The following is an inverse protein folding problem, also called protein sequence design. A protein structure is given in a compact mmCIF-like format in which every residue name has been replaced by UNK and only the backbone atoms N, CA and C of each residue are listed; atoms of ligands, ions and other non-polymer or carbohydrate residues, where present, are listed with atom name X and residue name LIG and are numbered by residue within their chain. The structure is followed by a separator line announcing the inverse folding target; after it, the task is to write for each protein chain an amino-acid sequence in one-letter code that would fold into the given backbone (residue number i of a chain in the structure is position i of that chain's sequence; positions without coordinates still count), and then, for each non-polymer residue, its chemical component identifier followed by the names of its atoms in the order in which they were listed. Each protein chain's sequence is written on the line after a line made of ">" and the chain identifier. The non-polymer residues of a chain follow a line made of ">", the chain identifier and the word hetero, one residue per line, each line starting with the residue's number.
data_IF_766592482362
#
_entry.id   IF_766592482362
#
_cell.length_a   1.000
_cell.length_b   1.000
_cell.length_c   1.000
_cell.angle_alpha   90.00
_cell.angle_beta   90.00
_cell.angle_gamma   90.00
#
_symmetry.space_group_name_H-M   'P 1'
#
loop_
_entity.id
_entity.type
_entity.pdbx_description
1 polymer ?
#
# COMPACT_ATOMS: atom_id res chain seq x y z
N UNK A 1 19.33 12.36 -15.00
CA UNK A 1 18.03 11.29 -15.52
C UNK A 1 16.95 11.91 -14.66
N UNK A 2 17.01 11.28 -13.30
CA UNK A 2 15.95 12.09 -12.32
C UNK A 2 15.20 12.80 -12.33
N UNK A 3 15.75 14.00 -12.72
CA UNK A 3 15.02 14.80 -12.65
C UNK A 3 13.99 15.39 -14.12
N UNK A 4 14.24 14.45 -15.01
CA UNK A 4 13.82 14.42 -16.43
C UNK A 4 12.38 13.60 -16.22
N UNK A 5 12.26 12.70 -15.20
CA UNK A 5 11.05 12.18 -14.73
C UNK A 5 9.91 13.08 -14.57
N UNK A 6 10.63 13.62 -12.65
CA UNK A 6 9.64 14.40 -12.01
C UNK A 6 8.97 15.66 -12.89
N UNK A 7 9.72 15.84 -13.93
CA UNK A 7 9.27 17.30 -14.91
C UNK A 7 8.43 16.57 -15.93
N UNK A 8 8.23 15.01 -16.29
CA UNK A 8 7.47 14.55 -16.81
C UNK A 8 6.56 14.32 -16.37
N UNK A 9 6.39 13.83 -14.96
CA UNK A 9 5.20 13.58 -14.29
C UNK A 9 4.46 15.05 -13.98
N UNK A 10 4.38 16.05 -13.68
CA UNK A 10 4.28 17.27 -13.78
C UNK A 10 4.13 18.02 -14.81
N UNK A 11 4.34 17.83 -15.93
CA UNK A 11 4.01 18.27 -17.37
C UNK A 11 2.83 16.89 -17.82
N UNK A 12 2.72 16.11 -17.53
CA UNK A 12 1.79 15.22 -17.78
C UNK A 12 0.42 15.55 -16.90
N UNK A 13 1.10 15.97 -15.69
CA UNK A 13 -0.39 16.58 -14.92
C UNK A 13 -1.30 17.85 -15.52
N UNK A 14 -0.04 19.05 -16.21
CA UNK A 14 -0.58 19.81 -16.99
C UNK A 14 -1.20 19.78 -18.21
N UNK A 15 -0.87 18.51 -18.95
CA UNK A 15 -2.04 18.54 -19.93
C UNK A 15 -3.19 17.52 -20.02
N UNK A 16 -3.09 16.65 -18.85
CA UNK A 16 -4.44 15.76 -18.65
C UNK A 16 -4.79 16.20 -17.30
N UNK A 17 -4.14 16.94 -16.38
CA UNK A 17 -5.21 17.85 -15.44
C UNK A 17 -4.84 16.65 -14.03
N UNK A 18 -4.06 15.39 -13.62
CA UNK A 18 -4.32 14.74 -12.92
C UNK A 18 -2.45 14.05 -12.97
N UNK A 19 -2.15 13.68 -12.17
CA UNK A 19 -0.80 12.85 -11.62
C UNK A 19 -0.87 11.19 -12.80
N UNK A 20 -0.14 11.24 -13.73
CA UNK A 20 -0.63 9.96 -13.80
C UNK A 20 -0.20 8.64 -12.53
N UNK A 21 -0.35 7.80 -12.71
CA UNK A 21 -0.69 6.31 -11.96
C UNK A 21 0.40 5.66 -12.89
N UNK A 22 0.30 5.55 -13.92
CA UNK A 22 1.41 4.53 -14.62
C UNK A 22 1.83 5.48 -15.60
N UNK A 23 3.26 4.51 -15.99
CA UNK A 23 3.94 5.03 -17.25
C UNK A 23 3.89 4.44 -18.77
N UNK A 24 2.46 3.97 -18.83
CA UNK A 24 1.93 3.84 -20.13
C UNK A 24 1.17 5.46 -20.49
N UNK A 25 1.26 4.99 -21.95
CA UNK A 25 0.65 5.82 -23.33
C UNK A 25 -0.04 6.93 -22.69
N UNK A 26 -1.03 6.09 -21.98
CA UNK A 26 -2.44 6.11 -21.33
C UNK A 26 -2.97 6.34 -19.84
N UNK A 27 -3.86 6.41 -19.02
CA UNK A 27 -4.46 6.02 -17.97
C UNK A 27 -4.90 4.46 -18.17
N UNK A 28 -4.87 4.08 -17.46
CA UNK A 28 -5.27 2.69 -17.48
C UNK A 28 -6.70 2.44 -16.57
N UNK A 29 -6.35 3.09 -15.58
CA UNK A 29 -7.71 3.07 -14.57
C UNK A 29 -7.28 1.65 -13.93
N UNK A 30 -5.88 0.62 -13.69
CA UNK A 30 -6.22 -0.51 -13.20
C UNK A 30 -5.89 -0.75 -11.75
N UNK A 31 -4.96 0.00 -11.10
CA UNK A 31 -4.74 0.17 -9.89
C UNK A 31 -5.12 0.85 -9.08
N UNK A 32 -4.44 0.79 -7.89
CA UNK A 32 -5.37 1.69 -6.80
C UNK A 32 -3.87 2.27 -6.36
N UNK A 33 -4.24 3.60 -5.57
CA UNK A 33 -2.94 4.82 -5.49
C UNK A 33 -3.16 5.89 -6.21
N UNK A 34 -1.87 6.79 -6.27
CA UNK A 34 -1.37 7.64 -6.90
C UNK A 34 -0.16 7.54 -6.25
N UNK A 35 1.04 7.00 -6.25
CA UNK A 35 2.49 6.81 -5.98
C UNK A 35 3.27 7.45 -6.75
N UNK A 36 3.04 8.46 -7.86
CA UNK A 36 3.21 10.12 -8.23
C UNK A 36 4.30 10.73 -6.98
N UNK A 37 3.38 11.12 -5.88
CA UNK A 37 3.32 11.78 -4.83
C UNK A 37 4.77 11.46 -4.52
N UNK A 38 4.86 10.07 -4.20
CA UNK A 38 6.01 9.28 -2.82
C UNK A 38 7.32 9.94 -4.11
N UNK A 39 7.75 9.22 -5.10
CA UNK A 39 8.66 9.88 -6.17
C UNK A 39 9.18 11.53 -5.74
N UNK A 40 8.21 12.18 -6.16
CA UNK A 40 8.31 13.36 -6.51
C UNK A 40 9.04 13.95 -4.78
N UNK A 41 8.25 13.18 -3.62
CA UNK A 41 8.81 13.65 -2.58
C UNK A 41 9.78 12.94 -1.94
N UNK A 42 10.21 11.78 -2.49
CA UNK A 42 11.66 11.64 -1.99
C UNK A 42 12.74 12.37 -3.22
N UNK A 43 12.43 12.66 -4.44
CA UNK A 43 13.23 13.03 -5.20
C UNK A 43 13.71 14.36 -4.61
N UNK A 44 12.62 15.51 -3.98
CA UNK A 44 13.23 16.51 -3.26
C UNK A 44 13.74 16.57 -2.12
N UNK A 45 13.50 15.53 -1.02
CA UNK A 45 13.99 15.17 -0.02
C UNK A 45 15.28 14.93 -0.42
N UNK A 46 15.75 14.31 -1.24
CA UNK A 46 17.47 13.83 -1.72
C UNK A 46 17.80 14.85 -2.78
N UNK A 47 17.38 16.18 -3.35
CA UNK A 47 17.80 17.35 -3.99
C UNK A 47 18.34 16.91 -5.26
N UNK A 48 17.20 15.37 -5.68
CA UNK A 48 17.28 15.23 -7.25
C UNK A 48 16.77 15.82 -7.80
N UNK A 49 17.11 16.68 -8.91
CA UNK A 49 16.31 17.33 -9.93
C UNK A 49 15.72 18.89 -9.10
N UNK A 50 15.41 19.28 -10.47
CA UNK A 50 14.78 20.80 -10.31
C UNK A 50 13.65 20.61 -10.86
N UNK A 51 12.30 20.42 -9.82
CA UNK A 51 10.89 20.81 -10.25
C UNK A 51 10.73 22.07 -9.16
N UNK A 52 8.98 22.10 -9.61
CA UNK A 52 8.81 23.25 -8.44
C UNK A 52 7.74 21.95 -7.53
N UNK A 53 8.18 22.19 -6.45
CA UNK A 53 7.54 21.40 -5.67
C UNK A 53 6.12 21.40 -4.71
N UNK A 54 6.17 22.94 -4.79
CA UNK A 54 4.61 23.75 -4.32
C UNK A 54 3.33 23.16 -5.75
N UNK A 55 3.60 23.10 -6.94
CA UNK A 55 2.86 22.55 -8.13
C UNK A 55 2.92 21.26 -8.01
N UNK A 56 3.78 20.05 -7.25
CA UNK A 56 3.39 18.95 -7.14
C UNK A 56 2.90 18.73 -5.94
N UNK A 57 3.14 19.24 -4.79
CA UNK A 57 2.14 19.56 -3.72
C UNK A 57 0.62 19.89 -4.09
N UNK A 58 -0.11 20.90 -4.90
CA UNK A 58 -1.06 21.33 -5.25
C UNK A 58 -1.89 19.87 -6.45
N UNK A 59 -0.98 19.69 -7.15
CA UNK A 59 -1.63 18.35 -7.84
C UNK A 59 -1.54 17.10 -7.22
N UNK A 60 -0.88 16.52 -6.58
CA UNK A 60 -1.11 15.71 -5.13
C UNK A 60 -2.26 16.30 -4.47
N UNK A 61 -2.42 16.96 -3.79
CA UNK A 61 -3.73 17.86 -2.92
C UNK A 61 -5.24 17.32 -4.24
N UNK A 62 -5.29 17.85 -5.17
CA UNK A 62 -6.14 17.61 -6.23
C UNK A 62 -6.52 16.15 -6.31
N UNK A 63 -5.61 15.57 -6.65
CA UNK A 63 -5.49 13.59 -6.64
C UNK A 63 -6.21 13.06 -4.93
N UNK A 64 -5.60 13.52 -3.94
CA UNK A 64 -6.31 13.19 -2.61
C UNK A 64 -7.73 13.70 -2.68
N UNK A 65 -8.18 14.50 -3.03
CA UNK A 65 -9.33 14.89 -2.36
C UNK A 65 -10.69 15.34 -3.35
N UNK A 66 -10.41 14.81 -4.79
CA UNK A 66 -11.09 14.44 -5.87
C UNK A 66 -11.18 13.05 -6.18
N UNK A 67 -12.22 12.72 -7.13
CA UNK A 67 -12.11 11.53 -7.95
C UNK A 67 -12.01 11.98 -9.10
N UNK A 68 -11.24 11.47 -10.27
CA UNK A 68 -10.71 11.92 -11.28
C UNK A 68 -11.86 11.23 -12.83
N UNK A 69 -11.73 11.83 -13.86
CA UNK A 69 -12.67 11.27 -15.21
C UNK A 69 -12.95 9.75 -15.35
N UNK A 70 -11.63 9.13 -15.12
CA UNK A 70 -11.37 7.73 -15.69
C UNK A 70 -11.42 6.86 -14.21
N UNK A 71 -12.48 6.33 -13.45
CA UNK A 71 -12.74 5.15 -13.27
C UNK A 71 -12.00 4.85 -11.75
N UNK A 72 -11.22 5.75 -11.24
CA UNK A 72 -10.84 5.58 -10.25
C UNK A 72 -8.59 5.50 -10.51
N UNK A 73 -8.62 5.24 -11.45
CA UNK A 73 -7.09 6.00 -11.57
C UNK A 73 -6.12 6.84 -11.66
N UNK A 74 -6.99 8.37 -11.47
CA UNK A 74 -7.11 9.52 -11.57
C UNK A 74 -7.90 9.99 -9.65
N UNK A 75 -7.42 10.81 -9.17
CA UNK A 75 -7.81 10.58 -8.45
C UNK A 75 -7.90 9.69 -6.66
N UNK A 76 -9.11 9.63 -6.35
CA UNK A 76 -9.51 8.85 -5.52
C UNK A 76 -10.94 7.59 -5.42
N UNK A 77 -10.51 6.62 -5.50
CA UNK A 77 -12.27 6.09 -5.63
C UNK A 77 -12.33 5.94 -3.88
N UNK A 78 -13.67 6.53 -3.69
CA UNK A 78 -14.24 6.46 -2.52
C UNK A 78 -13.50 7.70 -1.63
N UNK A 79 -12.74 8.43 -2.03
CA UNK A 79 -12.27 9.70 -1.58
C UNK A 79 -13.70 10.81 -0.62
N UNK A 80 -14.45 10.57 -0.56
CA UNK A 80 -15.44 11.20 0.35
C UNK A 80 -15.65 10.57 1.77
N UNK A 81 -15.65 9.29 1.55
CA UNK A 81 -15.54 8.73 2.57
C UNK A 81 -14.31 8.41 3.48
N UNK A 82 -13.16 8.48 2.44
CA UNK A 82 -11.80 8.53 3.08
C UNK A 82 -12.08 9.76 3.99
N UNK A 83 -12.23 10.71 3.55
CA UNK A 83 -12.22 11.84 4.15
C UNK A 83 -13.47 12.29 5.24
N UNK A 84 -14.41 11.62 5.42
CA UNK A 84 -15.72 11.40 6.20
C UNK A 84 -15.32 10.67 7.54
N UNK A 85 -14.74 9.09 6.79
CA UNK A 85 -15.05 8.18 7.76
C UNK A 85 -13.79 7.72 8.46
N UNK A 86 -12.48 8.24 7.59
CA UNK A 86 -11.07 7.72 7.74
C UNK A 86 -10.64 6.35 7.18
N UNK A 87 -11.59 5.89 6.08
CA UNK A 87 -11.34 4.89 5.65
C UNK A 87 -12.36 4.59 4.42
N UNK A 88 -11.93 4.12 3.15
CA UNK A 88 -12.76 3.86 1.92
C UNK A 88 -13.17 1.92 2.23
N UNK A 89 -14.82 2.66 2.36
CA UNK A 89 -15.84 1.20 2.61
C UNK A 89 -16.03 0.54 1.72
N UNK A 90 -16.26 -0.58 2.19
CA UNK A 90 -16.93 -2.02 1.62
C UNK A 90 -18.61 -2.17 1.39
N UNK A 91 -18.93 -2.38 0.38
CA UNK A 91 -18.59 -2.19 -0.78
C UNK A 91 -18.40 -0.81 -2.05
N UNK A 92 -18.70 -0.14 -1.58
CA UNK A 92 -18.86 1.19 -1.86
C UNK A 92 -17.34 1.27 -3.35
N UNK A 93 -16.28 0.62 -3.34
CA UNK A 93 -14.96 -0.17 -3.77
C UNK A 93 -14.18 -0.89 -3.40
N UNK A 94 -14.47 -1.68 -4.88
CA UNK A 94 -13.34 -2.93 -4.56
C UNK A 94 -11.80 -2.44 -3.82
N UNK A 95 -11.18 -3.46 -3.49
CA UNK A 95 -10.05 -2.95 -2.75
C UNK A 95 -10.03 -1.91 -2.14
N UNK A 96 -11.05 -1.77 -1.14
CA UNK A 96 -11.33 -0.15 -0.04
C UNK A 96 -10.32 -0.26 0.69
N UNK A 97 -10.02 -1.65 1.67
CA UNK A 97 -9.16 -1.81 3.00
C UNK A 97 -7.31 -1.35 1.97
N UNK A 98 -7.07 -1.89 1.24
CA UNK A 98 -5.88 -2.26 0.20
C UNK A 98 -5.68 -0.51 -0.40
N UNK A 99 -6.96 0.67 -0.76
CA UNK A 99 -6.80 2.05 -1.12
C UNK A 99 -6.46 2.51 0.22
N UNK A 100 -6.85 2.48 1.14
CA UNK A 100 -7.06 2.81 2.81
C UNK A 100 -5.37 2.78 2.95
N UNK A 101 -5.02 1.90 3.09
CA UNK A 101 -3.76 1.15 3.00
C UNK A 101 -2.93 2.49 2.72
N UNK A 102 -2.73 2.41 0.96
CA UNK A 102 -1.65 3.13 -0.55
C UNK A 102 -2.45 4.77 0.05
N UNK A 103 -3.25 4.99 0.38
CA UNK A 103 -3.76 6.68 0.30
C UNK A 103 -2.97 7.35 1.84
N UNK A 104 -3.08 6.47 2.86
CA UNK A 104 -2.14 6.83 3.87
C UNK A 104 -1.04 7.08 3.82
N UNK A 105 -0.15 6.17 3.31
CA UNK A 105 1.15 6.29 2.51
C UNK A 105 1.33 7.35 1.95
N UNK A 106 0.70 7.74 0.49
CA UNK A 106 0.33 9.26 -0.34
C UNK A 106 0.38 9.88 0.49
N UNK A 107 -0.25 10.17 1.68
CA UNK A 107 -0.78 11.35 2.37
C UNK A 107 0.12 11.47 3.40
N UNK A 108 1.13 10.74 3.64
CA UNK A 108 2.58 10.92 4.59
C UNK A 108 3.42 11.60 3.70
N UNK A 109 3.45 11.06 2.35
CA UNK A 109 3.92 11.80 1.30
C UNK A 109 3.73 12.91 1.05
N UNK A 110 2.71 13.39 0.99
CA UNK A 110 2.19 14.82 1.11
C UNK A 110 2.78 15.50 2.04
N UNK A 111 2.35 15.04 2.96
CA UNK A 111 2.81 15.64 4.40
C UNK A 111 4.26 15.99 4.34
N UNK A 112 4.74 15.20 3.86
CA UNK A 112 6.52 15.75 4.36
C UNK A 112 7.09 16.98 2.92
N UNK A 113 6.22 16.54 1.75
CA UNK A 113 6.54 17.46 1.04
C UNK A 113 5.82 18.93 1.12
N UNK A 114 4.59 18.39 2.07
CA UNK A 114 4.56 20.31 2.48
C UNK A 114 4.89 20.41 3.50
N UNK A 115 5.51 19.81 4.52
CA UNK A 115 6.23 19.96 5.23
C UNK A 115 7.88 20.92 4.73
N UNK A 116 8.69 20.00 4.11
CA UNK A 116 9.59 20.60 3.27
C UNK A 116 9.58 21.51 2.29
N UNK A 117 8.08 22.05 2.23
CA UNK A 117 8.27 23.42 0.92
C UNK A 117 7.32 24.63 2.25
N UNK A 118 7.38 24.35 3.39
CA UNK A 118 6.66 25.12 4.27
C UNK A 118 5.58 25.99 3.95
N UNK A 119 4.46 25.20 3.44
CA UNK A 119 2.94 24.96 3.26
C UNK A 119 2.48 23.93 4.10
N UNK A 120 2.18 25.15 5.60
CA UNK A 120 1.50 25.10 6.44
C UNK A 120 -0.15 24.33 6.42
N UNK A 121 -0.96 24.55 5.37
CA UNK A 121 -2.18 24.20 5.31
C UNK A 121 -2.24 22.91 4.88
N UNK A 122 -1.88 22.38 3.82
CA UNK A 122 -1.23 20.85 3.31
C UNK A 122 -0.48 19.90 4.61
N UNK A 123 0.62 20.63 4.90
CA UNK A 123 0.89 19.93 6.14
C UNK A 123 -0.13 19.83 7.54
N UNK A 124 -0.85 20.74 7.48
CA UNK A 124 -1.88 20.42 9.03
C UNK A 124 -2.62 19.19 8.11
N UNK A 125 -3.44 19.22 6.92
CA UNK A 125 -4.53 18.62 6.67
C UNK A 125 -4.03 17.43 6.51
N UNK A 126 -2.58 16.93 5.54
CA UNK A 126 -2.21 15.42 5.42
C UNK A 126 -1.55 14.96 6.94
N UNK A 127 -1.30 15.64 8.02
CA UNK A 127 -0.87 15.04 9.10
C UNK A 127 -1.58 14.18 9.84
N UNK A 128 -2.87 14.81 9.28
CA UNK A 128 -4.66 13.77 10.39
C UNK A 128 -4.61 12.41 9.22
N UNK A 129 -5.05 12.82 8.23
CA UNK A 129 -5.27 11.42 7.36
C UNK A 129 -4.26 10.50 7.47
N UNK A 130 -2.71 10.72 7.39
CA UNK A 130 -1.75 9.60 7.24
C UNK A 130 -1.61 8.54 8.36
N UNK A 131 -2.56 8.47 9.05
CA UNK A 131 -2.66 7.52 10.11
C UNK A 131 -4.03 6.27 9.81
N UNK A 132 -4.96 6.76 8.71
CA UNK A 132 -5.87 6.59 8.25
C UNK A 132 -5.65 4.73 8.43
N UNK A 133 -4.57 4.24 7.94
CA UNK A 133 -4.25 3.27 8.20
C UNK A 133 -4.93 2.23 9.46
N UNK A 134 -5.50 2.82 10.38
CA UNK A 134 -5.36 2.52 11.96
C UNK A 134 -7.00 2.28 12.11
N UNK A 135 -7.45 2.80 11.14
CA UNK A 135 -9.37 2.64 11.18
C UNK A 135 -9.56 1.28 10.26
N UNK A 136 -8.62 0.72 9.30
CA UNK A 136 -8.84 -0.45 8.91
C UNK A 136 -8.15 -2.04 9.85
N UNK A 137 -7.16 -1.42 10.65
CA UNK A 137 -7.04 -2.78 11.71
C UNK A 137 -7.65 -3.50 12.47
N UNK A 138 -7.99 -4.20 12.79
CA UNK A 138 -9.48 -5.55 13.36
C UNK A 138 -8.40 -5.68 14.56
N UNK A 139 -8.55 -5.73 15.63
CA UNK A 139 -7.61 -5.65 16.68
C UNK A 139 -8.13 -7.41 17.21
N UNK A 140 -9.24 -7.66 16.60
CA UNK A 140 -9.91 -9.32 17.33
C UNK A 140 -9.35 -10.23 16.07
N UNK A 141 -9.55 -9.32 15.01
CA UNK A 141 -8.36 -10.76 14.06
C UNK A 141 -7.25 -10.78 14.19
N UNK A 142 -6.45 -9.48 14.10
CA UNK A 142 -4.83 -9.08 13.89
C UNK A 142 -5.07 -8.66 12.62
N UNK A 143 -5.67 -8.08 11.61
CA UNK A 143 -5.77 -8.27 10.27
C UNK A 143 -6.13 -6.71 9.70
N UNK A 144 -5.54 -6.17 8.88
CA UNK A 144 -6.31 -5.28 8.30
C UNK A 144 -7.34 -5.87 7.63
N UNK A 145 -8.58 -5.06 7.82
CA UNK A 145 -9.91 -6.23 7.27
C UNK A 145 -10.77 -4.93 6.61
N UNK A 146 -11.31 -5.20 5.63
CA UNK A 146 -12.65 -4.72 5.09
C UNK A 146 -13.83 -3.96 6.14
N UNK A 147 -14.35 -2.40 6.12
CA UNK A 147 -14.95 -2.08 6.97
C UNK A 147 -16.37 -1.74 6.08
N UNK A 148 -17.20 -1.69 6.29
CA UNK A 148 -18.71 -1.28 6.12
C UNK A 148 -18.68 0.21 6.35
N UNK A 149 -20.05 0.99 5.74
CA UNK A 149 -20.10 2.36 6.12
C UNK A 149 -20.42 2.71 7.16
N UNK A 150 -21.25 1.77 8.05
CA UNK A 150 -21.73 1.93 9.14
C UNK A 150 -20.69 1.97 10.20
N UNK A 151 -19.45 1.19 9.72
CA UNK A 151 -18.26 1.17 10.87
C UNK A 151 -18.46 -0.38 11.19
N UNK A 152 -19.23 -1.22 10.88
CA UNK A 152 -18.99 -2.37 10.99
C UNK A 152 -18.22 -3.02 10.12
N UNK A 153 -17.56 -4.29 10.65
CA UNK A 153 -16.60 -5.13 9.58
C UNK A 153 -17.30 -5.84 9.05
N UNK A 154 -17.11 -6.02 7.57
CA UNK A 154 -16.99 -6.88 6.87
C UNK A 154 -17.04 -8.72 6.98
N UNK A 155 -17.83 -9.12 7.20
CA UNK A 155 -18.25 -10.20 7.45
C UNK A 155 -19.40 -11.24 6.61
N UNK A 156 -18.83 -12.60 6.31
CA UNK A 156 -18.10 -13.42 6.93
C UNK A 156 -16.66 -13.29 6.47
N UNK A 157 -15.60 -12.85 7.10
CA UNK A 157 -13.85 -12.62 6.87
C UNK A 157 -12.85 -14.21 7.07
N UNK A 158 -12.25 -14.32 5.92
CA UNK A 158 -11.81 -15.09 5.52
C UNK A 158 -10.37 -14.71 5.01
N UNK A 159 -8.55 -14.51 5.65
CA UNK A 159 -7.78 -13.87 5.54
C UNK A 159 -6.93 -14.40 4.27
N UNK A 160 -7.86 -15.60 3.72
CA UNK A 160 -7.25 -16.40 2.59
C UNK A 160 -7.60 -15.66 0.91
N UNK A 161 -8.77 -15.34 1.19
CA UNK A 161 -9.54 -14.84 0.29
C UNK A 161 -9.02 -13.66 -0.76
N UNK A 162 -8.62 -13.92 -1.66
CA UNK A 162 -8.13 -13.04 -2.74
C UNK A 162 -9.04 -11.73 -3.46
N UNK A 163 -9.03 -10.75 -3.45
CA UNK A 163 -9.70 -9.28 -3.85
C UNK A 163 -10.90 -9.22 -2.92
N UNK A 164 -12.12 -8.54 -3.28
CA UNK A 164 -13.14 -7.98 -2.62
C UNK A 164 -12.44 -6.57 -1.34
N UNK A 165 -11.67 -6.52 -0.45
CA UNK A 165 -10.97 -5.24 0.19
C UNK A 165 -9.71 -5.53 0.01
N UNK A 166 -9.45 -6.03 -0.73
CA UNK A 166 -8.04 -5.79 -1.20
C UNK A 166 -7.85 -6.00 -2.80
N UNK A 167 -6.31 -5.59 -3.40
CA UNK A 167 -6.38 -5.95 -4.94
C UNK A 167 -5.09 -6.88 -4.71
N UNK A 168 -4.91 -7.54 -6.20
CA UNK A 168 -4.13 -8.45 -6.07
C UNK A 168 -3.15 -9.08 -4.83
N UNK A 169 -4.27 -9.64 -3.98
CA UNK A 169 -3.72 -9.86 -2.67
C UNK A 169 -5.11 -10.48 -2.02
N UNK A 170 -4.74 -10.95 -0.74
CA UNK A 170 -5.48 -11.34 0.48
C UNK A 170 -4.99 -10.14 2.06
N UNK A 171 -5.71 -10.67 2.96
CA UNK A 171 -5.37 -9.68 4.35
C UNK A 171 -4.03 -10.08 4.82
N UNK A 172 -3.42 -11.29 4.56
CA UNK A 172 -1.83 -11.64 4.59
C UNK A 172 -1.17 -10.79 4.55
N UNK A 173 -1.19 -10.07 2.61
CA UNK A 173 -0.62 -9.59 2.20
C UNK A 173 -0.74 -8.31 2.67
N UNK A 174 -1.95 -7.37 2.76
CA UNK A 174 -1.90 -6.01 3.21
C UNK A 174 -1.96 -5.95 4.51
N UNK A 175 -1.81 -6.37 5.41
CA UNK A 175 -1.50 -6.44 7.11
C UNK A 175 0.00 -5.54 7.08
N UNK A 176 0.44 -5.39 5.95
CA UNK A 176 1.99 -4.87 6.21
C UNK A 176 1.85 -3.50 5.53
N UNK A 177 1.42 -3.31 4.60
CA UNK A 177 1.21 -1.89 3.55
C UNK A 177 0.99 -1.33 4.66
N UNK A 178 1.87 -0.50 5.69
CA UNK A 178 2.30 0.47 6.41
C UNK A 178 3.48 1.24 6.36
N UNK A 179 3.75 1.39 5.50
CA UNK A 179 5.71 1.40 4.98
C UNK A 179 6.29 3.20 5.49
N UNK A 180 5.05 3.67 5.96
CA UNK A 180 5.65 5.33 6.44
C UNK A 180 5.47 5.46 8.38
N UNK A 181 5.06 3.92 9.10
CA UNK A 181 4.53 4.16 10.43
C UNK A 181 4.83 2.90 10.76
N UNK A 182 5.98 2.32 10.69
CA UNK A 182 5.64 0.50 11.35
C UNK A 182 5.96 0.75 12.80
N UNK A 183 6.45 1.81 13.38
CA UNK A 183 6.20 1.67 14.99
C UNK A 183 4.73 1.55 15.13
N UNK A 184 4.13 2.72 14.31
CA UNK A 184 2.77 2.22 14.60
C UNK A 184 2.05 1.45 14.48
N UNK A 185 2.39 0.53 13.42
CA UNK A 185 1.85 -0.76 13.11
C UNK A 185 3.22 -1.57 13.78
N UNK A 186 3.81 -1.67 14.61
CA UNK A 186 3.98 -2.41 15.68
C UNK A 186 2.89 -2.27 16.66
N UNK A 187 2.79 -1.24 17.11
CA UNK A 187 1.81 -0.61 18.47
C UNK A 187 0.84 -1.47 17.90
N UNK A 188 0.14 -1.21 17.35
CA UNK A 188 -1.36 -2.15 16.98
C UNK A 188 -1.61 -3.51 17.47
N UNK A 189 -0.25 -4.33 16.77
CA UNK A 189 -0.02 -5.70 17.74
C UNK A 189 0.62 -5.73 19.21
N UNK A 190 0.61 -4.49 19.93
CA UNK A 190 0.91 -4.53 21.79
C UNK A 190 2.29 -4.47 22.16
N UNK A 191 3.37 -5.00 20.96
CA UNK A 191 4.38 -5.49 21.35
C UNK A 191 5.49 -6.08 19.88
N UNK A 192 6.53 -5.75 20.35
CA UNK A 192 7.60 -5.90 19.32
C UNK A 192 7.53 -7.65 19.15
N UNK A 193 7.14 -8.39 20.11
CA UNK A 193 7.15 -9.42 19.91
C UNK A 193 5.31 -10.54 19.57
N UNK A 194 4.25 -9.76 19.28
CA UNK A 194 3.31 -10.12 19.15
C UNK A 194 3.35 -9.68 17.75
N UNK A 195 3.86 -8.34 17.35
CA UNK A 195 4.44 -8.33 16.08
C UNK A 195 5.36 -9.22 14.88
N UNK A 196 6.17 -9.66 15.30
CA UNK A 196 7.46 -10.49 14.90
C UNK A 196 6.53 -12.10 14.73
N UNK A 197 5.65 -12.43 15.90
CA UNK A 197 5.33 -14.00 15.83
C UNK A 197 3.95 -13.46 14.92
N UNK A 198 2.94 -12.72 14.73
CA UNK A 198 2.52 -12.50 13.61
C UNK A 198 2.83 -12.52 11.89
N UNK A 199 4.24 -11.23 11.76
CA UNK A 199 4.99 -12.04 10.87
C UNK A 199 5.31 -13.27 10.61
N UNK A 200 6.02 -14.18 11.86
CA UNK A 200 6.35 -15.37 11.70
C UNK A 200 5.40 -16.53 10.90
N UNK A 201 4.58 -16.11 11.75
CA UNK A 201 3.07 -16.90 11.12
C UNK A 201 3.02 -16.75 9.27
N UNK A 202 2.92 -15.78 8.57
CA UNK A 202 2.70 -15.86 7.31
C UNK A 202 3.73 -16.73 6.58
N UNK A 203 4.73 -17.24 7.02
CA UNK A 203 5.61 -18.47 6.32
C UNK A 203 4.87 -20.07 7.08
N UNK A 204 4.54 -19.96 8.51
CA UNK A 204 3.93 -21.43 8.83
C UNK A 204 2.31 -21.65 8.82
N UNK A 205 1.68 -20.57 8.51
CA UNK A 205 0.59 -21.05 8.01
C UNK A 205 -0.08 -21.55 6.69
N UNK A 206 -0.31 -22.90 6.27
CA UNK A 206 -1.31 -23.09 5.35
C UNK A 206 -0.79 -22.42 3.90
N UNK A 207 -0.18 -23.07 2.74
CA UNK A 207 -0.44 -22.38 1.48
C UNK A 207 -1.72 -22.71 0.76
N UNK A 208 -2.52 -22.23 1.14
CA UNK A 208 -4.29 -22.33 0.77
C UNK A 208 -4.42 -21.09 0.14
N UNK A 209 -5.14 -21.28 -1.14
CA UNK A 209 -5.31 -20.41 -1.67
C UNK A 209 -6.99 -20.01 -2.38
N UNK A 210 -7.64 -19.33 -2.27
CA UNK A 210 -8.80 -18.68 -2.47
C UNK A 210 -8.93 -17.54 -3.21
N UNK A 211 -9.60 -18.15 -4.85
CA UNK A 211 -9.28 -17.00 -5.27
C UNK A 211 -10.29 -15.53 -5.40
N UNK A 212 -10.94 -15.76 -4.71
CA UNK A 212 -12.53 -15.07 -3.98
C UNK A 212 -13.39 -14.09 -5.22
N UNK A 213 -12.81 -12.78 -5.25
CA UNK A 213 -13.62 -12.16 -6.55
C UNK A 213 -12.91 -12.34 -7.79
N UNK A 214 -11.63 -12.89 -8.06
CA UNK A 214 -10.86 -13.12 -8.88
C UNK A 214 -11.65 -14.42 -10.08
N UNK A 215 -12.59 -14.89 -9.27
CA UNK A 215 -12.87 -16.22 -9.96
C UNK A 215 -12.34 -17.66 -10.17
N UNK A 216 -10.82 -16.95 -9.91
CA UNK A 216 -9.55 -18.16 -10.98
C UNK A 216 -8.12 -17.78 -10.59
N UNK A 217 -7.34 -18.65 -10.73
CA UNK A 217 -5.96 -18.27 -10.47
C UNK A 217 -5.40 -17.26 -11.46
N UNK A 218 -4.96 -16.06 -10.79
CA UNK A 218 -4.17 -15.15 -11.37
C UNK A 218 -2.55 -15.61 -11.28
N UNK A 219 -1.62 -14.93 -11.91
CA UNK A 219 -0.35 -15.35 -12.16
C UNK A 219 0.27 -15.19 -10.70
N UNK A 220 -0.35 -14.28 -9.46
CA UNK A 220 0.79 -14.07 -8.50
C UNK A 220 0.33 -14.93 -7.37
N UNK A 221 -0.97 -15.67 -7.08
CA UNK A 221 -1.28 -16.93 -6.93
C UNK A 221 -0.62 -17.87 -7.16
N UNK A 222 -0.29 -18.14 -8.57
CA UNK A 222 0.59 -19.29 -8.61
C UNK A 222 1.76 -19.15 -8.44
N UNK A 223 2.60 -18.42 -8.77
CA UNK A 223 4.04 -17.48 -8.13
C UNK A 223 4.14 -17.80 -6.32
N UNK A 224 3.10 -17.89 -5.86
CA UNK A 224 2.52 -18.26 -4.18
C UNK A 224 2.97 -19.47 -3.93
N UNK A 225 2.08 -20.40 -4.54
CA UNK A 225 1.88 -21.90 -4.62
C UNK A 225 3.12 -22.64 -4.97
N UNK A 226 3.96 -21.68 -5.44
CA UNK A 226 5.29 -22.98 -6.31
C UNK A 226 6.38 -22.37 -5.30
N UNK A 227 6.77 -20.94 -4.60
CA UNK A 227 7.09 -21.01 -3.49
C UNK A 227 7.02 -21.64 -2.64
N UNK A 228 5.96 -22.24 -2.10
CA UNK A 228 5.90 -22.88 -0.78
C UNK A 228 5.84 -22.16 0.28
N UNK A 229 5.75 -20.82 0.34
CA UNK A 229 5.84 -20.19 1.93
C UNK A 229 5.13 -20.01 2.33
N UNK A 230 4.04 -20.69 2.71
CA UNK A 230 2.59 -20.12 3.67
C UNK A 230 1.78 -19.46 2.55
N UNK A 231 1.84 -17.76 3.18
CA UNK A 231 1.19 -17.07 2.47
C UNK A 231 1.60 -16.13 2.14
N UNK A 232 3.21 -16.07 2.22
CA UNK A 232 4.69 -15.14 1.62
C UNK A 232 4.25 -15.14 -0.05
N UNK A 233 4.24 -14.32 -0.47
CA UNK A 233 4.42 -14.01 -2.09
C UNK A 233 5.79 -12.78 -2.53
N UNK A 234 6.66 -13.45 -2.57
CA UNK A 234 7.90 -12.22 -2.32
C UNK A 234 7.31 -11.78 -3.77
N UNK A 235 7.00 -12.30 -5.03
CA UNK A 235 7.05 -11.77 -6.36
C UNK A 235 5.55 -10.40 -6.60
N UNK A 236 4.94 -10.31 -4.99
CA UNK A 236 4.12 -9.41 -4.95
C UNK A 236 4.00 -8.54 -4.63
N UNK A 237 3.78 -6.97 -4.68
CA UNK A 237 4.23 -5.69 -4.29
C UNK A 237 3.87 -5.54 -3.00
N UNK A 238 2.21 -5.84 -2.71
CA UNK A 238 1.59 -5.71 -1.29
C UNK A 238 2.67 -6.59 -0.09
N UNK A 239 3.48 -7.29 -0.12
CA UNK A 239 3.84 -8.28 0.48
C UNK A 239 5.37 -8.74 1.21
N UNK A 240 6.03 -7.69 -0.39
CA UNK A 240 7.29 -7.97 -1.00
C UNK A 240 8.52 -7.45 0.37
N UNK A 241 8.08 -6.66 1.04
CA UNK A 241 8.81 -5.43 1.79
C UNK A 241 8.50 -6.80 3.26
N UNK A 242 7.62 -7.09 3.55
CA UNK A 242 7.55 -7.38 4.86
C UNK A 242 8.48 -7.92 5.89
N UNK A 243 9.34 -8.74 4.73
CA UNK A 243 10.64 -9.43 5.73
C UNK A 243 11.64 -8.57 6.48
N UNK A 244 11.77 -7.42 5.86
CA UNK A 244 12.60 -6.58 6.37
C UNK A 244 11.85 -5.55 7.76
N UNK A 245 10.51 -5.86 8.26
CA UNK A 245 9.90 -5.26 9.22
C UNK A 245 10.36 -5.97 10.61
N UNK A 246 10.80 -7.30 10.51
CA UNK A 246 11.71 -7.92 11.48
C UNK A 246 12.97 -7.01 11.81
N UNK A 247 13.69 -6.09 11.21
CA UNK A 247 14.78 -4.68 11.67
C UNK A 247 14.14 -4.07 12.87
N UNK A 248 12.77 -3.43 12.78
CA UNK A 248 12.36 -2.08 13.09
C UNK A 248 11.93 -2.63 14.50
N UNK A 249 11.55 -4.55 14.98
CA UNK A 249 11.27 -5.10 15.81
C UNK A 249 12.40 -6.03 16.62
N UNK A 250 13.59 -5.09 16.19
CA UNK A 250 14.91 -5.46 17.03
C UNK A 250 15.51 -7.02 16.47
N UNK A 251 14.84 -8.01 15.37
CA UNK A 251 15.13 -9.15 15.05
C UNK A 251 15.59 -9.31 13.94
N UNK A 252 16.52 -8.58 13.42
CA UNK A 252 17.33 -8.31 11.73
C UNK A 252 17.75 -9.67 11.57
N UNK A 253 18.40 -10.26 12.67
CA UNK A 253 18.84 -11.65 11.74
C UNK A 253 17.46 -13.02 11.11
N UNK A 254 16.18 -12.99 11.48
CA UNK A 254 15.28 -13.40 11.11
C UNK A 254 15.13 -12.90 9.40
N UNK A 255 15.14 -11.65 9.31
CA UNK A 255 15.68 -11.11 7.39
C UNK A 255 16.67 -11.53 7.20
N UNK A 256 17.49 -11.83 7.50
CA UNK A 256 18.99 -12.17 7.13
C UNK A 256 18.78 -13.96 6.85
N UNK A 257 17.90 -14.73 8.10
CA UNK A 257 18.03 -16.26 7.97
C UNK A 257 16.72 -16.50 6.68
N UNK A 258 15.62 -15.46 6.61
CA UNK A 258 14.38 -15.79 5.19
C UNK A 258 15.27 -15.51 3.97
N UNK A 259 15.96 -14.07 3.59
CA UNK A 259 16.95 -13.86 2.67
C UNK A 259 17.69 -14.75 1.80
N UNK A 260 18.30 -15.16 2.77
CA UNK A 260 19.37 -16.45 2.43
C UNK A 260 18.54 -17.50 2.30
N UNK A 261 17.51 -18.05 2.86
CA UNK A 261 17.21 -19.46 2.70
C UNK A 261 15.94 -20.01 1.84
N UNK A 262 15.53 -18.58 1.55
CA UNK A 262 14.14 -18.90 0.97
C UNK A 262 14.29 -17.93 -0.12
N UNK A 263 15.10 -16.97 -0.58
CA UNK A 263 14.84 -15.78 -1.63
C UNK A 263 16.04 -15.90 -1.67
N UNK A 264 17.47 -15.83 -1.39
CA UNK A 264 18.57 -15.81 -2.34
C UNK A 264 18.90 -17.61 -3.29
N UNK A 265 18.19 -18.88 -2.70
CA UNK A 265 18.19 -20.20 -3.12
C UNK A 265 17.35 -20.57 -3.96
N UNK A 266 16.25 -20.12 -4.47
CA UNK A 266 14.99 -20.45 -5.45
C UNK A 266 16.03 -21.49 -6.59
N UNK A 267 16.90 -21.62 -7.01
CA UNK A 267 17.62 -22.39 -7.49
C UNK A 267 17.77 -23.31 -7.17
N UNK A 268 17.57 -24.25 -6.48
CA UNK A 268 17.18 -25.49 -5.72
C UNK A 268 16.36 -26.31 -6.74
N UNK A 269 14.99 -25.71 -7.34
CA UNK A 269 14.16 -26.19 -7.87
C UNK A 269 14.52 -26.35 -9.73
N UNK A 270 15.71 -26.05 -9.86
CA UNK A 270 16.26 -26.22 -11.16
C UNK A 270 17.03 -28.04 -10.91
N UNK A 271 16.97 -28.51 -9.99
CA UNK A 271 17.64 -30.00 -10.13
C UNK A 271 16.22 -31.08 -9.83
N UNK A 272 15.66 -31.23 -10.25
CA UNK A 272 14.53 -31.51 -10.62
C UNK A 272 14.23 -32.36 -11.91
#
# INVERSE_FOLDING_TARGET
>A
MQGRYMNALLAAQEQCGWLPSWSAPGETGGMIGNHAISLLTDAWAKGIGTFYPQKALEAYAKEAMNKGPWGGANGRAGWKEYWQLGYVSYPESMGSTAQTLEYAYDDFCGYQLARMTGNKFYEEIFSRVMYNYRNVFDKESGFMRGRLKDGSWLAPFDPYEWGGPYCEGNAWHYNWSVFHDVQGLINLYGSDEAFTAKIDSVFTVPNVIRPGTYGGMIHEMKEMELAGMGQYAHGNQPIQHMIYLYSYAGQPWKTQYLSLIHISEPTRLDVI
#
